data_IF_510965280754
#
_entry.id   IF_510965280754
#
_cell.length_a   1.000
_cell.length_b   1.000
_cell.length_c   1.000
_cell.angle_alpha   90.00
_cell.angle_beta   90.00
_cell.angle_gamma   90.00
#
_symmetry.space_group_name_H-M   'P 1'
#
loop_
_entity.id
_entity.type
_entity.pdbx_description
1 polymer ?
#
# COMPACT_ATOMS: atom_id res chain seq x y z
N UNK A 1 2.50 -53.62 -9.55
CA UNK A 1 3.89 -52.54 -9.16
C UNK A 1 3.01 -52.75 -7.73
N UNK A 2 3.91 -52.58 -6.67
CA UNK A 2 3.84 -52.13 -5.42
C UNK A 2 2.94 -50.73 -4.81
N UNK A 3 2.00 -50.80 -4.06
CA UNK A 3 1.35 -49.16 -3.92
C UNK A 3 2.00 -48.12 -3.58
N UNK A 4 3.21 -48.40 -2.94
CA UNK A 4 4.15 -47.78 -3.07
C UNK A 4 4.74 -46.59 -3.99
N UNK A 5 5.44 -47.39 -5.13
CA UNK A 5 6.03 -46.95 -6.46
C UNK A 5 4.49 -46.76 -7.48
N UNK A 6 3.45 -46.76 -7.13
CA UNK A 6 2.55 -46.32 -7.70
C UNK A 6 2.23 -44.73 -7.47
N UNK A 7 2.31 -44.68 -5.57
CA UNK A 7 2.18 -43.43 -5.21
C UNK A 7 3.02 -42.46 -5.48
N UNK A 8 4.18 -43.08 -5.41
CA UNK A 8 5.35 -42.07 -5.58
C UNK A 8 5.69 -41.91 -7.43
N UNK A 9 5.41 -42.74 -8.27
CA UNK A 9 4.75 -41.65 -9.28
C UNK A 9 3.38 -40.85 -9.37
N UNK A 10 2.81 -41.33 -8.59
CA UNK A 10 1.44 -40.12 -8.80
C UNK A 10 2.04 -38.67 -8.17
N UNK A 11 2.79 -39.08 -7.31
CA UNK A 11 3.53 -37.72 -6.52
C UNK A 11 4.44 -36.83 -7.66
N UNK A 12 5.14 -38.02 -8.22
CA UNK A 12 6.49 -36.99 -9.31
C UNK A 12 5.68 -36.43 -10.16
N UNK A 13 4.73 -37.40 -10.58
CA UNK A 13 3.80 -36.87 -11.95
C UNK A 13 2.86 -35.18 -12.13
N UNK A 14 1.73 -35.24 -10.45
CA UNK A 14 1.76 -33.99 -10.22
C UNK A 14 2.71 -32.91 -9.88
N UNK A 15 3.78 -33.51 -9.62
CA UNK A 15 5.01 -32.00 -8.92
C UNK A 15 5.31 -31.65 -10.59
N UNK A 16 5.58 -32.75 -11.46
CA UNK A 16 6.01 -32.06 -12.92
C UNK A 16 4.92 -31.49 -13.81
N UNK A 17 3.68 -31.64 -13.82
CA UNK A 17 2.69 -31.18 -14.09
C UNK A 17 2.23 -29.50 -13.50
N UNK A 18 3.09 -29.41 -11.71
CA UNK A 18 3.00 -28.16 -11.35
C UNK A 18 4.06 -27.19 -11.52
N UNK A 19 5.08 -27.88 -12.32
CA UNK A 19 6.02 -27.64 -12.72
C UNK A 19 5.88 -26.82 -14.54
N UNK A 20 5.46 -27.66 -15.30
CA UNK A 20 5.24 -27.60 -16.49
C UNK A 20 3.44 -26.63 -16.54
N UNK A 21 3.02 -26.22 -15.80
CA UNK A 21 1.90 -25.19 -15.60
C UNK A 21 2.47 -24.06 -15.49
N UNK A 22 2.30 -23.07 -16.15
CA UNK A 22 3.31 -21.48 -16.22
C UNK A 22 2.30 -20.54 -15.43
N UNK A 23 2.45 -20.76 -13.28
CA UNK A 23 1.36 -20.41 -12.71
C UNK A 23 1.81 -21.15 -11.42
N UNK A 24 2.50 -21.80 -10.97
CA UNK A 24 3.14 -22.38 -10.11
C UNK A 24 3.48 -21.06 -8.76
N UNK A 25 4.53 -20.62 -9.48
CA UNK A 25 5.21 -19.01 -8.38
C UNK A 25 4.12 -17.75 -9.06
N UNK A 26 3.55 -17.48 -10.23
CA UNK A 26 2.92 -16.69 -11.03
C UNK A 26 1.69 -16.20 -10.44
N UNK A 27 1.08 -17.65 -9.90
CA UNK A 27 -0.78 -17.36 -9.69
C UNK A 27 -0.60 -16.97 -8.39
N UNK A 28 0.10 -17.18 -7.11
CA UNK A 28 0.22 -16.84 -6.13
C UNK A 28 0.74 -15.52 -5.66
N UNK A 29 1.69 -14.74 -6.83
CA UNK A 29 1.87 -13.57 -7.05
C UNK A 29 1.11 -12.70 -7.38
N UNK A 30 0.03 -13.25 -8.53
CA UNK A 30 -1.01 -12.32 -9.04
C UNK A 30 -2.46 -12.54 -7.87
N UNK A 31 -2.40 -13.49 -7.13
CA UNK A 31 -3.71 -13.19 -5.67
C UNK A 31 -2.80 -12.15 -5.22
N UNK A 32 -1.73 -12.38 -4.66
CA UNK A 32 -0.91 -11.38 -4.05
C UNK A 32 -0.76 -9.61 -4.25
N UNK A 33 -0.81 -9.37 -5.69
CA UNK A 33 -0.68 -8.64 -6.17
C UNK A 33 -1.91 -8.18 -6.18
N UNK A 34 -3.29 -8.70 -6.75
CA UNK A 34 -4.50 -8.74 -6.89
C UNK A 34 -5.48 -8.19 -5.38
N UNK A 35 -4.71 -8.35 -4.32
CA UNK A 35 -5.25 -7.85 -3.23
C UNK A 35 -4.83 -6.86 -2.78
N UNK A 36 -3.39 -6.67 -3.07
CA UNK A 36 -2.95 -5.35 -2.68
C UNK A 36 -3.17 -4.39 -3.49
N UNK A 37 -4.15 -4.75 -4.68
CA UNK A 37 -4.55 -3.31 -5.76
C UNK A 37 -5.71 -3.03 -4.52
N UNK A 38 -6.52 -4.45 -4.98
CA UNK A 38 -8.15 -4.30 -3.57
C UNK A 38 -7.84 -3.39 -2.59
N UNK A 39 -7.00 -3.57 -1.95
CA UNK A 39 -6.66 -2.80 -0.26
C UNK A 39 -6.20 -1.46 -0.31
N UNK A 40 -5.27 -0.86 -1.37
CA UNK A 40 -5.29 0.59 -2.30
C UNK A 40 -6.56 0.88 -2.76
N UNK A 41 -7.63 0.41 -3.76
CA UNK A 41 -8.90 1.28 -3.80
C UNK A 41 -9.43 0.78 -2.84
N UNK A 42 -9.62 0.23 -1.95
CA UNK A 42 -10.21 0.24 -0.30
C UNK A 42 -9.74 1.72 0.20
N UNK A 43 -8.66 1.48 -0.10
CA UNK A 43 -7.88 3.12 0.93
C UNK A 43 -8.50 4.10 0.12
N UNK A 44 -7.81 4.08 -1.17
CA UNK A 44 -8.48 5.25 -1.78
C UNK A 44 -10.05 5.62 -2.08
N UNK A 45 -10.84 4.49 -2.14
CA UNK A 45 -12.28 5.14 -1.88
C UNK A 45 -12.58 5.42 -0.09
N UNK A 46 -11.69 4.89 0.93
CA UNK A 46 -12.15 5.25 2.02
C UNK A 46 -11.84 6.96 1.96
N UNK A 47 -10.91 7.28 1.26
CA UNK A 47 -10.26 8.70 1.27
C UNK A 47 -11.40 9.42 0.66
N UNK A 48 -11.71 9.00 -0.76
CA UNK A 48 -12.85 9.99 -1.29
C UNK A 48 -14.07 10.18 -0.90
N UNK A 49 -14.19 8.94 0.29
CA UNK A 49 -15.58 8.94 0.70
C UNK A 49 -15.68 10.15 2.23
N UNK A 50 -14.56 9.76 3.19
CA UNK A 50 -14.16 10.67 3.62
C UNK A 50 -13.91 12.24 3.15
N UNK A 51 -13.84 12.50 2.08
CA UNK A 51 -13.51 14.04 1.32
C UNK A 51 -14.77 14.50 1.29
N UNK A 52 -15.61 13.31 0.45
CA UNK A 52 -17.29 13.88 0.46
C UNK A 52 -17.83 14.23 1.67
N UNK A 53 -17.81 13.14 3.14
CA UNK A 53 -18.07 13.79 4.26
C UNK A 53 -18.00 14.77 4.69
N UNK A 54 -16.65 15.44 4.44
CA UNK A 54 -16.02 16.17 4.90
C UNK A 54 -15.81 17.38 4.14
N UNK A 55 -16.46 17.76 3.31
CA UNK A 55 -16.35 18.45 1.63
C UNK A 55 -16.25 20.14 2.60
N UNK A 56 -17.48 20.57 3.40
CA UNK A 56 -17.74 21.57 3.94
C UNK A 56 -16.84 21.87 5.10
N UNK A 57 -16.74 21.19 5.99
CA UNK A 57 -15.04 21.70 6.78
C UNK A 57 -13.73 21.47 6.04
N UNK A 58 -13.75 21.30 4.75
CA UNK A 58 -12.53 21.18 4.11
C UNK A 58 -12.65 22.57 3.02
N UNK A 59 -13.83 22.93 3.23
CA UNK A 59 -13.79 24.18 2.04
C UNK A 59 -13.84 25.31 3.27
N UNK A 60 -13.86 24.94 4.94
CA UNK A 60 -13.83 26.29 5.60
C UNK A 60 -12.59 26.55 6.20
N UNK A 61 -11.97 25.61 5.34
CA UNK A 61 -10.05 25.38 5.45
C UNK A 61 -9.56 26.62 4.46
N UNK A 62 -8.67 27.73 5.32
CA UNK A 62 -8.52 28.25 4.55
C UNK A 62 -7.12 27.75 3.59
N UNK A 63 -6.96 28.86 2.46
CA UNK A 63 -6.04 28.08 1.25
C UNK A 63 -4.71 27.04 1.61
N UNK A 64 -4.36 28.26 2.47
CA UNK A 64 -2.80 27.41 2.90
C UNK A 64 -2.86 26.30 4.09
N UNK A 65 -4.02 26.31 4.23
CA UNK A 65 -3.94 24.31 5.31
C UNK A 65 -4.77 23.67 4.10
N UNK A 66 -5.19 24.20 2.94
CA UNK A 66 -5.53 22.83 2.38
C UNK A 66 -4.34 22.52 1.49
N UNK A 67 -3.64 23.57 1.25
CA UNK A 67 -2.50 23.23 0.73
C UNK A 67 -1.30 22.12 1.13
N UNK A 68 -1.21 22.69 2.77
CA UNK A 68 -0.15 21.89 3.52
C UNK A 68 -0.99 20.64 3.75
N UNK A 69 -2.62 20.50 3.82
CA UNK A 69 -3.05 18.85 3.79
C UNK A 69 -3.19 17.75 2.27
N UNK A 70 -3.14 18.47 1.00
CA UNK A 70 -2.90 18.16 0.13
C UNK A 70 -1.35 17.73 -0.13
N UNK A 71 -0.06 18.46 0.31
CA UNK A 71 1.08 18.10 0.30
C UNK A 71 1.21 17.10 0.90
N UNK A 72 0.75 17.20 2.00
CA UNK A 72 1.23 15.55 3.38
C UNK A 72 0.77 14.76 2.68
N UNK A 73 -0.04 14.47 2.14
CA UNK A 73 -0.85 13.49 1.44
C UNK A 73 -0.14 13.20 0.53
N UNK A 74 -0.21 14.05 -0.83
CA UNK A 74 0.47 13.46 -1.88
C UNK A 74 2.20 12.88 -1.26
N UNK A 75 2.91 13.65 -0.16
CA UNK A 75 3.89 13.41 0.36
C UNK A 75 4.13 11.96 1.12
N UNK A 76 2.94 11.57 1.55
CA UNK A 76 2.71 9.72 2.13
C UNK A 76 3.06 8.69 1.31
N UNK A 77 2.15 9.10 0.16
CA UNK A 77 1.51 8.66 -0.88
C UNK A 77 3.54 8.18 -1.90
N UNK A 78 4.02 9.33 -2.04
CA UNK A 78 5.16 8.83 -2.53
C UNK A 78 6.40 8.21 -2.09
N UNK A 79 6.00 8.57 -0.34
CA UNK A 79 7.05 7.97 0.25
C UNK A 79 6.75 6.30 0.54
N UNK A 80 5.25 6.13 0.59
CA UNK A 80 5.54 5.04 0.96
C UNK A 80 5.18 3.83 -0.67
N UNK A 81 5.35 4.49 -1.66
CA UNK A 81 5.56 3.98 -3.13
C UNK A 81 6.86 3.55 -3.26
N UNK A 82 8.06 4.97 -2.62
CA UNK A 82 8.98 4.33 -2.80
C UNK A 82 9.92 3.56 -1.77
N UNK A 83 9.14 3.23 -0.59
CA UNK A 83 9.57 2.55 0.15
C UNK A 83 10.51 1.28 0.04
N UNK A 84 10.24 0.63 -0.96
CA UNK A 84 11.54 -1.06 -1.20
C UNK A 84 12.88 -0.15 -1.68
N UNK A 85 12.78 0.97 -2.49
CA UNK A 85 13.70 1.69 -2.83
C UNK A 85 14.92 2.46 -2.00
N UNK A 86 13.63 2.95 -1.10
CA UNK A 86 14.84 3.85 0.18
C UNK A 86 15.40 2.91 0.80
N UNK A 87 14.53 1.47 1.29
CA UNK A 87 15.20 0.75 2.78
C UNK A 87 16.42 -0.43 2.23
N UNK A 88 16.57 -0.04 0.25
CA UNK A 88 17.42 -0.46 0.30
C UNK A 88 18.89 0.01 1.09
N UNK A 89 19.35 0.90 1.02
CA UNK A 89 20.06 1.94 1.66
C UNK A 89 20.18 2.58 3.23
N UNK A 90 20.93 2.11 4.47
CA UNK A 90 20.62 3.11 5.64
C UNK A 90 20.35 4.16 5.56
N UNK A 91 21.11 5.49 4.74
CA UNK A 91 20.16 6.69 4.65
C UNK A 91 18.99 6.88 4.34
N UNK A 92 18.51 5.59 2.89
CA UNK A 92 16.94 6.32 2.18
C UNK A 92 16.13 5.41 3.49
N UNK A 93 16.67 5.06 4.56
CA UNK A 93 15.45 4.74 5.44
C UNK A 93 15.54 5.19 6.52
N UNK A 94 16.18 5.92 6.82
CA UNK A 94 16.60 7.32 7.57
C UNK A 94 15.76 8.33 7.37
N UNK A 95 15.83 8.99 5.74
CA UNK A 95 15.32 9.45 4.59
C UNK A 95 13.68 9.29 5.02
N UNK A 96 13.36 8.09 4.75
CA UNK A 96 11.78 7.24 4.66
C UNK A 96 11.22 7.91 6.13
N UNK A 97 11.63 8.05 7.31
CA UNK A 97 11.28 8.33 8.48
C UNK A 97 11.37 10.13 8.43
N UNK A 98 12.07 10.20 8.24
CA UNK A 98 11.77 11.91 8.13
C UNK A 98 10.58 12.33 6.91
N UNK A 99 10.48 11.91 6.18
CA UNK A 99 9.18 12.30 5.34
C UNK A 99 8.14 11.76 5.52
N UNK A 100 7.99 10.42 6.01
CA UNK A 100 6.42 10.24 7.19
C UNK A 100 6.20 10.81 8.37
N UNK A 101 7.55 11.18 9.64
CA UNK A 101 7.24 12.51 10.01
C UNK A 101 6.79 13.66 9.57
N UNK A 102 7.27 13.99 8.45
CA UNK A 102 6.61 15.10 7.82
C UNK A 102 5.39 15.53 7.46
N UNK A 103 5.18 14.21 6.97
CA UNK A 103 3.27 14.25 6.57
C UNK A 103 2.72 14.22 7.64
N UNK A 104 3.18 13.29 8.59
CA UNK A 104 1.71 13.23 9.88
C UNK A 104 2.08 14.60 10.59
N UNK A 105 2.96 15.25 10.33
CA UNK A 105 3.03 16.48 11.08
C UNK A 105 2.58 17.42 10.17
N UNK A 106 2.42 17.20 8.78
CA UNK A 106 1.68 18.16 8.04
C UNK A 106 -0.16 17.86 8.48
N UNK A 107 -0.57 16.87 8.44
CA UNK A 107 -1.90 16.67 8.37
C UNK A 107 -2.36 16.79 10.24
N UNK A 108 -1.51 16.38 11.38
CA UNK A 108 -1.59 17.26 12.25
C UNK A 108 -1.37 18.84 12.60
N UNK A 109 -1.05 19.07 11.95
CA UNK A 109 -0.78 20.71 12.00
C UNK A 109 -2.21 21.18 11.62
N UNK A 110 -2.59 20.96 10.44
CA UNK A 110 -4.18 21.21 10.14
C UNK A 110 -5.13 20.47 10.79
N UNK A 111 -4.91 19.25 11.60
CA UNK A 111 -6.14 19.11 12.14
C UNK A 111 -6.22 19.72 13.59
N UNK A 112 -5.23 20.81 14.15
CA UNK A 112 -5.13 21.26 15.54
C UNK A 112 -5.56 22.61 14.96
N UNK A 113 -5.18 23.34 13.82
CA UNK A 113 -5.88 24.00 13.36
C UNK A 113 -7.52 24.78 13.07
N UNK A 114 -7.79 23.05 12.28
CA UNK A 114 -9.30 23.06 12.61
C UNK A 114 -9.93 22.91 13.87
N UNK A 115 -9.38 22.70 15.21
CA UNK A 115 -10.27 22.90 16.34
C UNK A 115 -9.52 24.08 17.10
N UNK A 116 -8.91 25.35 16.49
CA UNK A 116 -8.92 25.92 17.00
C UNK A 116 -9.73 27.26 16.53
N UNK A 117 -10.36 26.83 15.61
CA UNK A 117 -11.26 28.08 15.14
C UNK A 117 -13.30 27.45 15.33
#
# INVERSE_FOLDING_TARGET
MTTTVRNVLIILALGALVMLVPGGGNASDGILQALVIVMFAALAYLVVRLYRERRTDLYSLGERNRVILYGSLGLATITVVATDRMWDTGAGTLAWFALVGAAVYGAYYVFRAARTY
#
